data_IF_970017541132
#
_entry.id   IF_970017541132
#
_cell.length_a   1.000
_cell.length_b   1.000
_cell.length_c   1.000
_cell.angle_alpha   90.00
_cell.angle_beta   90.00
_cell.angle_gamma   90.00
#
_symmetry.space_group_name_H-M   'P 1'
#
loop_
_entity.id
_entity.type
_entity.pdbx_description
1 polymer ?
#
# COMPACT_ATOMS: atom_id res chain seq x y z
N UNK A 1 -8.83 19.20 0.20
CA UNK A 1 -9.20 18.03 -0.20
C UNK A 1 -8.56 16.93 -0.68
N UNK A 2 -7.91 17.25 -2.02
CA UNK A 2 -7.28 15.99 -2.14
C UNK A 2 -5.54 16.29 -2.98
N UNK A 3 -4.98 17.01 -1.66
CA UNK A 3 -3.57 17.42 -1.23
C UNK A 3 -2.75 16.90 -0.46
N UNK A 4 -3.54 16.12 0.30
CA UNK A 4 -3.27 14.39 1.45
C UNK A 4 -3.99 13.63 1.55
N UNK A 5 -3.57 12.93 2.58
CA UNK A 5 -4.13 11.55 1.98
C UNK A 5 -5.47 11.76 3.77
N UNK A 6 -6.45 11.36 3.89
CA UNK A 6 -7.48 12.08 4.27
C UNK A 6 -8.03 9.86 5.43
N UNK A 7 -8.16 9.52 4.11
CA UNK A 7 -8.32 7.67 4.31
C UNK A 7 -7.82 7.14 5.51
N UNK A 8 -7.51 6.43 6.55
CA UNK A 8 -6.96 5.74 7.07
C UNK A 8 -5.40 6.20 7.31
N UNK A 9 -5.85 7.08 8.28
CA UNK A 9 -4.28 8.13 8.37
C UNK A 9 -4.15 7.65 9.72
N UNK A 10 -4.98 7.39 10.49
CA UNK A 10 -4.89 7.00 12.52
C UNK A 10 -4.02 5.78 12.35
N UNK A 11 -4.19 5.07 11.75
CA UNK A 11 -2.84 4.00 11.42
C UNK A 11 -1.21 3.73 10.63
N UNK A 12 -1.00 5.26 10.55
CA UNK A 12 -0.08 5.60 9.74
C UNK A 12 1.19 6.39 10.38
N UNK A 13 2.17 5.64 11.02
CA UNK A 13 3.28 6.36 10.92
C UNK A 13 3.59 7.42 11.79
N UNK A 14 3.85 8.77 11.75
CA UNK A 14 3.58 10.14 12.44
C UNK A 14 2.02 10.46 12.80
N UNK A 15 1.23 9.67 12.46
CA UNK A 15 -0.28 10.27 12.78
C UNK A 15 -0.99 9.05 13.59
N UNK A 16 0.04 8.16 13.85
CA UNK A 16 -0.82 6.84 14.74
C UNK A 16 -1.45 7.29 16.06
N UNK A 17 -2.69 6.97 15.82
CA UNK A 17 -3.59 6.87 17.05
C UNK A 17 -4.19 5.64 17.62
N UNK A 18 -4.38 4.94 16.60
CA UNK A 18 -4.62 3.44 16.94
C UNK A 18 -4.36 2.46 15.61
N UNK A 19 -4.94 1.20 15.73
CA UNK A 19 -5.56 0.09 14.76
C UNK A 19 -6.59 0.15 14.16
N UNK A 20 -6.29 0.88 12.78
CA UNK A 20 -7.82 0.69 11.71
C UNK A 20 -8.37 -0.26 11.46
N UNK A 21 -10.43 -0.66 11.57
CA UNK A 21 -10.25 -1.92 10.86
C UNK A 21 -11.47 -1.39 9.72
N UNK A 22 -11.20 -1.68 8.92
CA UNK A 22 -12.04 -1.10 7.27
C UNK A 22 -12.16 -2.29 6.53
N UNK A 23 -13.45 -1.93 5.32
CA UNK A 23 -13.74 -2.79 4.74
C UNK A 23 -15.32 -3.02 4.89
N UNK A 24 -15.92 -4.03 5.10
CA UNK A 24 -17.16 -4.80 5.41
C UNK A 24 -17.09 -4.88 6.97
N UNK A 25 -17.23 -3.75 7.73
CA UNK A 25 -17.20 -3.54 9.02
C UNK A 25 -18.33 -4.35 9.86
N UNK A 26 -19.30 -4.47 9.13
CA UNK A 26 -20.20 -5.38 9.55
C UNK A 26 -20.01 -6.81 10.00
N UNK A 27 -19.15 -7.38 9.24
CA UNK A 27 -18.68 -8.55 9.56
C UNK A 27 -17.51 -8.82 10.67
N UNK A 28 -17.39 -9.73 11.73
CA UNK A 28 -16.60 -10.26 12.17
C UNK A 28 -15.99 -11.19 11.41
N UNK A 29 -14.77 -10.84 10.44
CA UNK A 29 -13.77 -11.39 10.19
C UNK A 29 -11.88 -11.01 10.31
N UNK A 30 -11.69 -10.53 11.09
CA UNK A 30 -10.26 -9.80 11.64
C UNK A 30 -9.23 -10.58 10.87
N UNK A 31 -8.91 -11.69 9.93
CA UNK A 31 -7.75 -12.18 9.56
C UNK A 31 -7.06 -11.74 8.31
N UNK A 32 -7.45 -10.31 7.72
CA UNK A 32 -6.63 -9.53 7.16
C UNK A 32 -5.91 -8.78 7.76
N UNK A 33 -4.65 -8.63 7.46
CA UNK A 33 -3.75 -6.82 7.85
C UNK A 33 -2.99 -6.76 7.02
N UNK A 34 -3.44 -5.45 6.80
CA UNK A 34 -2.65 -5.00 5.29
C UNK A 34 -1.15 -4.35 6.32
N UNK A 35 -0.09 -4.48 5.61
CA UNK A 35 1.32 -3.89 6.16
C UNK A 35 1.88 -3.44 5.26
N UNK A 36 2.92 -1.39 5.71
CA UNK A 36 3.59 -1.07 4.44
C UNK A 36 4.34 0.08 5.22
N UNK A 37 4.63 0.40 4.07
CA UNK A 37 4.98 2.03 4.04
C UNK A 37 3.82 3.20 3.27
N UNK A 38 4.24 4.17 2.68
CA UNK A 38 3.15 5.06 2.58
C UNK A 38 2.30 4.35 1.11
N UNK A 39 2.83 3.13 0.75
CA UNK A 39 1.81 2.79 -0.77
C UNK A 39 0.79 1.94 0.13
N UNK A 40 1.01 1.60 1.62
CA UNK A 40 -0.04 0.69 2.13
C UNK A 40 -0.90 1.74 2.57
N UNK A 41 -0.54 2.47 2.76
CA UNK A 41 -1.92 4.05 2.95
C UNK A 41 -2.17 4.20 1.99
N UNK A 42 -1.39 4.40 0.66
CA UNK A 42 -2.50 4.35 -1.00
C UNK A 42 -3.92 3.44 -0.94
N UNK A 43 -2.81 2.29 -0.72
CA UNK A 43 -4.42 1.04 -0.44
C UNK A 43 -5.26 1.06 0.39
N UNK A 44 -5.41 1.80 1.66
CA UNK A 44 -6.46 1.93 2.28
C UNK A 44 -8.05 1.81 1.95
N UNK A 45 -7.54 2.72 1.28
CA UNK A 45 -9.13 3.43 0.80
C UNK A 45 -9.50 2.43 -0.16
N UNK A 46 -8.55 1.85 -1.26
CA UNK A 46 -8.78 1.07 -2.41
C UNK A 46 -9.43 -0.07 -1.50
N UNK A 47 -8.49 -0.97 -0.78
CA UNK A 47 -9.28 -2.09 -0.06
C UNK A 47 -10.19 -1.97 0.74
N UNK A 48 -10.71 -0.92 1.42
CA UNK A 48 -11.35 -0.33 1.89
C UNK A 48 -13.31 -0.43 0.92
N UNK A 49 -13.03 0.04 -0.23
CA UNK A 49 -14.24 0.40 -1.00
C UNK A 49 -14.47 -1.07 -1.12
N UNK A 50 -13.41 -2.11 -1.77
CA UNK A 50 -13.42 -3.18 -2.54
C UNK A 50 -14.28 -4.01 -1.45
N UNK A 51 -13.36 -4.21 0.06
CA UNK A 51 -14.08 -5.13 0.81
C UNK A 51 -15.15 -4.83 1.35
N UNK A 52 -16.01 -3.30 1.44
CA UNK A 52 -17.24 -3.12 1.11
C UNK A 52 -18.17 -3.54 0.28
N UNK A 53 -17.69 -3.84 -0.68
CA UNK A 53 -18.49 -4.48 -1.73
C UNK A 53 -18.34 -5.93 -2.03
N UNK A 54 -17.65 -6.72 -1.87
CA UNK A 54 -17.24 -8.10 -1.51
C UNK A 54 -17.32 -8.78 -0.06
N UNK A 55 -17.41 -7.69 0.74
CA UNK A 55 -17.76 -8.52 2.14
C UNK A 55 -16.64 -8.93 2.59
N UNK A 56 -15.34 -8.49 2.54
CA UNK A 56 -14.45 -8.80 3.53
C UNK A 56 -14.13 -7.03 4.65
N UNK A 57 -13.02 -7.21 5.17
CA UNK A 57 -12.46 -6.59 6.41
C UNK A 57 -10.88 -7.10 6.62
N UNK A 58 -10.54 -5.78 7.21
CA UNK A 58 -8.99 -5.96 7.65
C UNK A 58 -8.49 -5.25 8.20
N UNK A 59 -7.85 -5.29 9.29
CA UNK A 59 -7.02 -4.31 9.97
C UNK A 59 -5.83 -3.93 8.98
N UNK A 60 -5.11 -2.29 10.02
CA UNK A 60 -3.84 -2.09 9.27
C UNK A 60 -3.30 -1.20 9.92
N UNK A 61 -2.02 -1.21 9.90
CA UNK A 61 -1.35 -0.46 10.12
C UNK A 61 0.18 -0.01 9.43
N UNK A 62 0.25 1.03 9.13
CA UNK A 62 1.35 1.35 8.14
C UNK A 62 2.69 2.13 8.48
N UNK A 63 3.79 2.95 7.76
CA UNK A 63 4.54 3.59 7.96
C UNK A 63 5.13 4.61 7.00
N UNK A 64 5.76 6.07 7.84
CA UNK A 64 6.31 6.40 6.83
C UNK A 64 7.56 6.11 5.96
N UNK A 65 8.27 6.01 4.82
CA UNK A 65 8.90 5.52 4.39
C UNK A 65 10.04 4.42 4.51
N UNK A 66 9.30 3.63 5.74
CA UNK A 66 9.91 2.54 6.19
C UNK A 66 8.89 1.47 6.66
N UNK A 67 8.80 0.44 5.44
CA UNK A 67 7.34 -0.08 6.05
C UNK A 67 7.58 -0.91 7.22
N UNK A 68 5.88 -1.26 7.88
CA UNK A 68 5.87 -1.59 8.93
C UNK A 68 5.94 -2.93 9.29
N UNK A 69 7.31 -3.99 9.09
CA UNK A 69 7.48 -4.79 8.83
C UNK A 69 8.29 -4.98 10.18
N UNK A 70 8.40 -6.10 10.85
CA UNK A 70 10.24 -6.04 12.11
C UNK A 70 11.02 -6.77 11.16
N UNK A 71 12.42 -6.23 11.31
CA UNK A 71 13.32 -6.78 11.09
C UNK A 71 14.23 -5.98 10.20
N UNK A 72 13.86 -4.42 10.05
CA UNK A 72 14.88 -3.32 9.47
C UNK A 72 15.80 -3.33 10.15
N UNK A 73 17.20 -3.01 9.67
CA UNK A 73 18.41 -3.31 10.32
C UNK A 73 18.71 -1.22 10.07
N UNK A 74 19.21 -0.95 11.52
CA UNK A 74 19.66 0.23 12.16
C UNK A 74 20.24 1.01 10.82
N UNK A 75 21.09 0.46 10.10
CA UNK A 75 22.08 1.13 9.49
C UNK A 75 21.63 1.63 8.16
N UNK A 76 19.65 1.26 7.57
CA UNK A 76 19.10 1.68 6.41
C UNK A 76 18.22 2.99 7.31
N UNK A 77 18.20 3.37 8.74
CA UNK A 77 17.69 4.66 8.85
C UNK A 77 18.35 5.97 8.65
N UNK A 78 17.21 6.57 7.81
CA UNK A 78 18.38 8.04 7.33
C UNK A 78 18.46 9.08 8.47
N UNK A 79 17.71 8.87 10.14
CA UNK A 79 17.78 9.68 11.30
C UNK A 79 17.66 8.92 11.97
N UNK A 80 17.79 9.03 13.39
CA UNK A 80 17.26 8.43 14.68
C UNK A 80 16.05 9.00 14.82
N UNK A 81 15.33 10.12 14.56
CA UNK A 81 13.83 10.20 14.38
C UNK A 81 13.03 9.30 13.52
N UNK A 82 13.10 8.55 12.37
CA UNK A 82 12.76 7.55 11.18
C UNK A 82 12.25 6.46 12.03
N UNK A 83 14.15 6.55 13.05
CA UNK A 83 14.07 4.80 13.30
C UNK A 83 12.86 4.86 14.66
N UNK A 84 12.85 6.08 15.16
CA UNK A 84 11.98 5.93 16.67
C UNK A 84 10.52 5.78 15.86
N UNK A 85 10.45 5.96 15.16
CA UNK A 85 9.04 6.51 14.74
C UNK A 85 8.54 4.82 14.32
N UNK A 86 9.73 4.39 12.82
CA UNK A 86 9.34 2.77 12.78
C UNK A 86 9.00 1.80 13.76
N UNK A 87 10.03 1.97 15.18
CA UNK A 87 9.89 1.16 16.00
C UNK A 87 8.71 1.52 16.74
N UNK A 88 8.21 2.71 16.88
CA UNK A 88 7.15 2.60 17.83
C UNK A 88 5.95 1.75 17.28
N UNK A 89 5.71 1.65 16.02
CA UNK A 89 4.48 1.22 14.70
C UNK A 89 5.40 -0.66 14.73
N UNK A 90 6.10 -0.46 14.26
CA UNK A 90 6.52 -2.19 13.93
C UNK A 90 5.98 -3.10 15.16
N UNK A 91 6.64 -2.55 17.00
CA UNK A 91 5.75 -2.85 17.74
C UNK A 91 4.17 -3.80 17.50
N UNK A 92 3.39 -2.72 17.52
CA UNK A 92 2.21 -2.72 17.22
C UNK A 92 1.63 -3.54 16.02
N UNK A 93 2.50 -3.24 14.62
CA UNK A 93 2.39 -4.42 13.51
C UNK A 93 2.70 -5.92 13.83
N UNK A 94 3.56 -6.08 14.36
CA UNK A 94 4.04 -7.44 15.02
C UNK A 94 3.21 -7.92 15.84
N UNK A 95 2.55 -6.94 16.98
CA UNK A 95 1.59 -7.91 17.59
C UNK A 95 -0.17 -8.20 16.84
N UNK A 96 -0.40 -6.94 15.86
CA UNK A 96 -1.38 -7.66 14.48
C UNK A 96 -1.49 -8.58 14.20
N UNK A 97 0.42 -8.65 13.39
CA UNK A 97 0.59 -9.99 12.60
C UNK A 97 0.45 -11.36 13.52
N UNK A 98 0.21 -11.57 14.79
CA UNK A 98 0.39 -12.39 15.66
C UNK A 98 -1.20 -13.08 15.41
N UNK A 99 -2.12 -11.72 15.23
CA UNK A 99 -3.27 -12.41 15.28
C UNK A 99 -4.42 -12.48 13.27
N UNK A 100 -3.37 -12.09 12.56
CA UNK A 100 -3.66 -12.36 11.29
C UNK A 100 -3.53 -13.82 11.06
N UNK A 101 -4.23 -13.77 9.57
CA UNK A 101 -4.00 -15.51 8.85
C UNK A 101 -3.30 -15.03 7.33
N UNK A 102 -4.14 -13.85 6.93
CA UNK A 102 -3.72 -13.20 5.28
C UNK A 102 -3.02 -12.01 5.79
N UNK A 103 -1.78 -11.76 5.48
CA UNK A 103 -0.74 -9.98 5.13
C UNK A 103 -1.04 -9.90 3.84
N UNK A 104 -1.51 -8.72 3.48
CA UNK A 104 -1.27 -7.81 2.38
C UNK A 104 -0.40 -7.06 3.20
N UNK A 105 0.45 -6.79 2.18
CA UNK A 105 2.04 -5.74 1.91
C UNK A 105 2.04 -4.73 0.40
N UNK A 106 1.52 -3.77 0.95
CA UNK A 106 1.46 -2.30 0.17
C UNK A 106 3.22 -1.84 0.14
N UNK A 107 4.24 -1.88 0.01
CA UNK A 107 5.27 -1.25 -0.16
C UNK A 107 6.01 -0.78 -1.71
N UNK A 108 6.56 0.43 -1.51
CA UNK A 108 7.27 1.00 -2.72
C UNK A 108 8.74 0.32 -2.57
N UNK A 109 8.79 -1.00 -1.91
CA UNK A 109 10.35 -1.67 -2.01
C UNK A 109 11.37 -0.76 -2.14
N UNK A 110 11.79 0.56 -1.68
CA UNK A 110 13.04 1.37 -2.00
C UNK A 110 13.90 0.26 -2.00
N UNK A 111 14.94 0.86 -2.63
CA UNK A 111 16.37 -0.20 -2.86
C UNK A 111 17.21 0.58 -1.90
N UNK A 112 17.22 1.40 -1.11
CA UNK A 112 18.04 2.32 -0.11
C UNK A 112 18.03 1.53 0.76
N UNK A 113 16.38 0.68 1.29
CA UNK A 113 16.55 0.13 2.53
C UNK A 113 17.65 -1.67 1.98
N UNK A 114 18.22 -1.82 2.48
CA UNK A 114 19.05 -2.51 2.12
C UNK A 114 18.74 -4.02 2.92
N UNK A 115 18.40 -4.51 3.70
CA UNK A 115 17.18 -4.87 5.04
C UNK A 115 16.38 -5.75 4.53
N UNK A 116 15.62 -4.76 3.28
CA UNK A 116 14.08 -5.00 3.47
C UNK A 116 13.82 -6.63 2.57
N UNK A 117 14.80 -6.89 1.74
CA UNK A 117 14.51 -8.39 1.27
C UNK A 117 14.46 -8.89 2.38
N UNK A 118 15.73 -9.03 3.12
CA UNK A 118 16.37 -10.37 4.12
C UNK A 118 14.74 -9.84 5.36
N UNK A 119 14.44 -8.87 5.57
CA UNK A 119 13.50 -8.56 6.39
C UNK A 119 12.06 -9.67 5.83
N UNK A 120 11.65 -8.95 4.53
CA UNK A 120 10.38 -10.21 4.00
C UNK A 120 10.92 -11.32 3.86
N UNK A 121 12.02 -12.11 3.01
CA UNK A 121 12.08 -13.57 3.72
C UNK A 121 12.11 -14.07 4.71
N UNK A 122 12.54 -12.96 5.86
CA UNK A 122 12.30 -14.17 7.54
C UNK A 122 11.38 -14.23 7.52
N UNK A 123 10.32 -13.07 7.42
CA UNK A 123 9.24 -12.87 7.54
C UNK A 123 8.02 -14.05 7.14
N UNK A 124 8.32 -14.34 6.08
CA UNK A 124 7.34 -15.42 4.97
C UNK A 124 8.33 -16.57 5.77
N UNK A 125 9.22 -16.67 5.52
CA UNK A 125 9.71 -18.04 6.52
C UNK A 125 9.28 -18.47 7.74
N UNK A 126 9.35 -17.40 8.74
CA UNK A 126 9.02 -17.85 10.21
C UNK A 126 7.23 -18.04 10.27
N UNK A 127 6.70 -17.72 8.81
CA UNK A 127 4.65 -17.42 9.53
C UNK A 127 4.79 -18.72 8.43
N UNK A 128 4.82 -20.01 8.25
CA UNK A 128 4.38 -20.61 6.88
C UNK A 128 2.95 -20.89 7.30
N UNK A 129 2.50 -20.73 8.16
CA UNK A 129 0.92 -20.81 8.80
C UNK A 129 0.07 -19.50 8.00
N UNK A 130 0.78 -18.20 7.33
CA UNK A 130 0.13 -17.51 7.15
C UNK A 130 0.39 -17.36 5.78
N UNK A 131 -0.56 -16.39 5.14
CA UNK A 131 -0.48 -16.36 3.72
C UNK A 131 -0.15 -14.81 3.46
N UNK A 132 0.75 -14.53 2.84
CA UNK A 132 1.39 -13.15 2.26
C UNK A 132 1.09 -12.75 1.02
N UNK A 133 0.63 -11.54 1.10
CA UNK A 133 0.01 -10.68 -0.05
C UNK A 133 0.83 -9.87 -0.43
N UNK A 134 1.75 -9.89 -1.74
CA UNK A 134 2.03 -8.41 -2.09
C UNK A 134 1.85 -7.82 -2.95
N UNK A 135 1.69 -6.28 -3.11
CA UNK A 135 0.80 -5.47 -3.73
C UNK A 135 2.03 -5.00 -4.61
N UNK A 136 1.75 -4.97 -5.94
CA UNK A 136 2.53 -4.49 -6.92
C UNK A 136 2.66 -2.78 -6.47
N UNK A 137 3.42 -2.17 -6.77
CA UNK A 137 3.89 -0.66 -6.53
C UNK A 137 2.41 -0.04 -7.54
N UNK A 138 1.95 1.31 -7.00
CA UNK A 138 1.26 2.05 -7.63
C UNK A 138 2.06 2.70 -8.76
N UNK A 139 1.77 3.59 -9.92
CA UNK A 139 2.12 4.31 -10.90
C UNK A 139 2.46 5.16 -10.33
N UNK A 140 3.98 6.07 -10.55
CA UNK A 140 4.41 7.76 -10.29
C UNK A 140 4.70 8.41 -11.45
N UNK A 141 4.60 9.83 -10.86
CA UNK A 141 4.85 10.77 -12.21
C UNK A 141 6.45 11.19 -12.00
N UNK A 142 6.79 11.97 -12.91
CA UNK A 142 8.00 12.42 -12.78
C UNK A 142 7.75 13.91 -12.30
N UNK A 143 6.63 14.55 -11.73
CA UNK A 143 6.35 15.75 -10.91
C UNK A 143 5.47 15.98 -10.28
N UNK A 144 5.26 16.85 -9.45
CA UNK A 144 3.96 16.93 -8.71
C UNK A 144 2.70 17.39 -9.13
N UNK A 145 1.83 16.75 -9.12
CA UNK A 145 0.74 17.37 -10.31
C UNK A 145 -0.06 18.19 -9.61
N UNK A 146 -0.05 18.26 -7.97
CA UNK A 146 -0.91 19.59 -7.17
C UNK A 146 0.24 20.89 -7.49
N UNK A 147 1.19 20.39 -7.40
CA UNK A 147 2.05 21.41 -7.52
C UNK A 147 2.20 22.43 -8.81
N UNK A 148 2.10 21.67 -9.78
CA UNK A 148 2.27 22.09 -11.32
C UNK A 148 0.67 22.82 -11.19
N UNK A 149 -0.29 22.16 -11.23
CA UNK A 149 -1.50 22.29 -11.95
C UNK A 149 -2.12 23.99 -10.41
N UNK A 150 -1.15 23.70 -9.38
CA UNK A 150 -2.23 25.04 -8.68
C UNK A 150 -3.27 24.67 -7.93
N UNK A 151 -3.35 23.25 -8.01
CA UNK A 151 -5.07 22.92 -7.27
C UNK A 151 -5.21 21.30 -7.82
N UNK A 152 -6.35 21.47 -7.70
CA UNK A 152 -6.82 19.46 -7.74
C UNK A 152 -7.43 19.99 -9.19
N UNK A 153 -8.40 20.77 -9.64
CA UNK A 153 -9.28 20.69 -10.91
C UNK A 153 -7.80 21.34 -11.91
N UNK A 154 -8.35 20.15 -12.69
CA UNK A 154 -6.92 20.85 -14.21
C UNK A 154 -7.13 21.92 -14.49
N UNK A 155 -5.79 22.62 -14.55
CA UNK A 155 -5.84 24.02 -15.16
C UNK A 155 -5.06 24.07 -16.85
N UNK A 156 -5.95 24.38 -17.59
CA UNK A 156 -5.53 23.93 -18.94
C UNK A 156 -3.95 24.71 -19.16
N UNK A 157 -4.12 25.84 -18.20
CA UNK A 157 -3.09 27.19 -18.67
C UNK A 157 -1.35 26.76 -18.46
N UNK A 158 -1.56 25.33 -17.65
CA UNK A 158 -0.55 25.04 -16.78
C UNK A 158 0.01 23.82 -17.58
N UNK A 159 1.35 23.59 -17.93
CA UNK A 159 2.10 22.36 -18.22
C UNK A 159 1.53 21.14 -17.78
N UNK A 160 0.71 20.28 -17.75
CA UNK A 160 -0.26 19.12 -17.61
C UNK A 160 0.54 17.80 -18.48
N UNK A 161 1.75 18.23 -18.75
CA UNK A 161 2.20 16.59 -19.35
C UNK A 161 3.00 16.16 -18.03
N UNK A 162 2.95 14.65 -17.98
CA UNK A 162 3.43 14.21 -16.95
C UNK A 162 4.48 12.85 -17.73
N UNK A 163 5.29 12.37 -17.09
CA UNK A 163 5.82 10.73 -17.59
C UNK A 163 5.19 10.10 -16.57
N UNK A 164 4.29 8.71 -17.10
CA UNK A 164 4.18 8.17 -16.07
C UNK A 164 5.38 6.61 -16.21
N UNK A 165 5.80 6.30 -14.60
CA UNK A 165 6.61 5.09 -14.37
C UNK A 165 5.61 4.27 -13.82
N UNK A 166 6.02 3.02 -14.56
CA UNK A 166 5.42 1.90 -14.25
C UNK A 166 6.18 0.97 -13.18
N UNK A 167 6.10 1.17 -11.96
CA UNK A 167 7.10 0.34 -11.41
C UNK A 167 6.52 -1.15 -10.63
N UNK A 168 7.85 -1.81 -10.70
CA UNK A 168 7.51 -3.55 -10.67
C UNK A 168 7.97 -3.88 -9.14
N UNK A 169 7.39 -4.90 -8.38
CA UNK A 169 8.02 -5.19 -7.40
C UNK A 169 10.11 -5.90 -7.88
N UNK A 170 10.33 -5.68 -7.02
CA UNK A 170 12.05 -5.87 -6.95
C UNK A 170 12.29 -7.56 -7.49
N UNK A 171 13.11 -7.38 -8.04
CA UNK A 171 13.79 -8.95 -8.89
C UNK A 171 13.71 -10.38 -7.54
N UNK A 172 14.66 -9.25 -6.42
CA UNK A 172 14.55 -10.50 -4.81
C UNK A 172 13.53 -10.70 -4.08
N UNK A 173 12.34 -9.65 -4.25
CA UNK A 173 11.14 -9.42 -3.70
C UNK A 173 10.30 -11.00 -4.55
N UNK A 174 10.42 -11.24 -5.84
CA UNK A 174 9.83 -11.37 -6.80
C UNK A 174 10.24 -13.39 -6.46
N UNK A 175 11.58 -13.49 -5.96
CA UNK A 175 12.00 -14.75 -6.40
C UNK A 175 11.70 -14.95 -4.49
N UNK A 176 11.62 -14.28 -3.74
CA UNK A 176 10.77 -14.84 -2.32
C UNK A 176 8.93 -15.42 -2.38
N UNK A 177 8.45 -14.46 -3.37
CA UNK A 177 7.14 -15.27 -3.71
C UNK A 177 7.25 -16.59 -4.34
N UNK A 178 8.41 -16.74 -5.63
CA UNK A 178 8.38 -17.80 -6.02
C UNK A 178 8.79 -19.12 -5.56
N UNK A 179 9.69 -18.80 -4.24
CA UNK A 179 10.72 -20.07 -2.84
C UNK A 179 9.86 -20.00 -2.02
N UNK A 180 8.39 -19.74 -2.26
CA UNK A 180 7.59 -19.87 -1.18
C UNK A 180 5.92 -20.19 -1.05
N UNK A 181 5.56 -20.98 -0.80
CA UNK A 181 4.30 -21.57 -1.36
C UNK A 181 3.06 -20.63 -0.36
N UNK A 182 3.32 -19.85 0.91
CA UNK A 182 2.67 -19.07 1.81
C UNK A 182 3.05 -17.83 1.15
N UNK A 183 3.62 -17.76 -0.29
CA UNK A 183 3.80 -15.64 -0.58
C UNK A 183 3.21 -15.85 -2.01
N UNK A 184 2.56 -14.58 -2.62
CA UNK A 184 1.67 -14.25 -2.99
C UNK A 184 1.96 -13.18 -3.74
N UNK A 185 1.56 -12.66 -5.37
CA UNK A 185 1.27 -11.56 -6.04
C UNK A 185 0.06 -11.38 -6.34
N UNK A 186 -0.55 -9.81 -5.78
CA UNK A 186 -1.32 -9.29 -6.82
C UNK A 186 -1.13 -8.03 -7.68
N UNK A 187 -0.99 -8.14 -8.76
CA UNK A 187 -0.70 -6.57 -9.71
C UNK A 187 -2.14 -6.14 -10.49
N UNK A 188 -2.17 -5.29 -10.40
CA UNK A 188 -2.98 -4.83 -11.32
C UNK A 188 -2.50 -4.36 -12.51
N UNK A 189 -3.15 -3.96 -13.55
CA UNK A 189 -2.65 -3.81 -15.34
C UNK A 189 -2.87 -2.39 -14.68
N UNK A 190 -2.14 -1.62 -14.53
CA UNK A 190 -2.18 -0.08 -14.57
C UNK A 190 -1.83 1.03 -15.91
N UNK A 191 -1.06 -0.07 -16.70
CA UNK A 191 -1.32 0.47 -18.45
C UNK A 191 -3.24 0.79 -18.78
N UNK A 192 -4.12 0.10 -18.84
CA UNK A 192 -5.41 0.02 -18.59
C UNK A 192 -6.17 1.15 -18.20
N UNK A 193 -5.36 2.22 -17.31
CA UNK A 193 -5.79 3.35 -17.08
C UNK A 193 -5.69 4.48 -17.40
N UNK A 194 -6.63 5.23 -17.99
CA UNK A 194 -6.69 5.98 -19.18
C UNK A 194 -6.53 7.71 -17.88
N UNK A 195 -5.83 8.54 -18.60
CA UNK A 195 -5.88 10.02 -18.27
C UNK A 195 -5.41 10.31 -17.35
N UNK A 196 -3.94 9.94 -16.78
CA UNK A 196 -3.45 9.78 -15.86
C UNK A 196 -2.18 11.25 -15.83
N UNK A 197 -1.94 12.49 -14.79
CA UNK A 197 -2.52 12.10 -13.88
C UNK A 197 -4.02 12.24 -13.15
N UNK A 198 -4.89 12.62 -14.60
CA UNK A 198 -6.73 13.49 -14.01
C UNK A 198 -7.54 12.52 -14.61
N UNK A 199 -8.18 12.27 -14.07
CA UNK A 199 -9.73 11.95 -14.37
C UNK A 199 -10.98 12.87 -14.28
N UNK A 200 -11.69 13.21 -15.73
CA UNK A 200 -12.62 13.76 -16.03
C UNK A 200 -12.32 15.25 -14.89
N UNK A 201 -11.00 15.92 -15.14
CA UNK A 201 -10.84 17.01 -14.62
C UNK A 201 -9.64 17.20 -13.29
N UNK A 202 -10.17 16.13 -12.71
CA UNK A 202 -9.80 15.82 -11.30
C UNK A 202 -8.37 15.40 -11.02
N UNK A 203 -7.26 15.98 -10.28
CA UNK A 203 -6.12 14.84 -9.84
C UNK A 203 -6.54 13.58 -9.29
N UNK A 204 -5.69 12.49 -9.45
CA UNK A 204 -5.62 11.44 -9.01
C UNK A 204 -4.74 11.48 -7.62
N UNK A 205 -4.04 12.03 -8.15
CA UNK A 205 -2.33 12.09 -6.75
C UNK A 205 -2.78 13.56 -6.63
N UNK A 206 -1.89 13.51 -5.20
CA UNK A 206 -1.81 13.99 -4.17
C UNK A 206 0.08 14.67 -3.75
N UNK A 207 0.93 13.99 -4.38
CA UNK A 207 2.35 13.97 -4.99
C UNK A 207 2.61 13.12 -5.94
N UNK A 208 3.94 12.95 -6.73
CA UNK A 208 4.03 12.33 -7.66
C UNK A 208 3.96 10.73 -7.22
N UNK A 209 4.36 10.56 -5.83
CA UNK A 209 4.48 9.50 -5.69
C UNK A 209 3.03 8.31 -4.85
N UNK A 210 1.72 9.45 -4.84
CA UNK A 210 1.10 8.84 -4.12
C UNK A 210 -0.11 9.68 -4.56
N UNK A 211 -1.29 8.30 -4.99
CA UNK A 211 -2.72 8.43 -5.37
C UNK A 211 -3.37 9.01 -3.92
N UNK A 212 -4.13 9.90 -4.53
CA UNK A 212 -5.39 10.60 -3.36
C UNK A 212 -6.66 9.63 -3.21
N UNK A 213 -7.32 10.21 -2.42
CA UNK A 213 -8.70 9.52 -2.15
C UNK A 213 -9.44 9.14 -3.69
N UNK A 214 -9.57 10.24 -4.14
CA UNK A 214 -9.94 10.90 -5.81
C UNK A 214 -9.47 9.06 -6.65
N UNK A 215 -8.07 9.14 -6.68
CA UNK A 215 -7.68 8.44 -7.40
C UNK A 215 -7.71 7.11 -7.01
N UNK A 216 -7.42 6.36 -5.82
CA UNK A 216 -7.88 5.11 -5.20
C UNK A 216 -9.33 4.74 -5.83
N UNK A 217 -10.24 5.70 -5.54
CA UNK A 217 -11.42 4.90 -5.62
C UNK A 217 -11.66 5.11 -7.36
N UNK A 218 -11.45 5.36 -8.18
CA UNK A 218 -11.02 5.34 -9.53
C UNK A 218 -10.55 3.34 -9.45
N UNK A 219 -9.45 3.55 -8.89
CA UNK A 219 -8.30 2.06 -8.90
C UNK A 219 -9.58 1.08 -8.41
N UNK A 220 -10.40 1.38 -7.41
CA UNK A 220 -11.34 0.26 -6.87
C UNK A 220 -12.44 0.06 -7.90
N UNK A 221 -12.95 1.03 -8.60
CA UNK A 221 -14.03 0.91 -10.08
C UNK A 221 -13.41 -0.04 -10.86
N UNK A 222 -12.53 0.29 -11.31
CA UNK A 222 -10.92 -0.65 -12.46
C UNK A 222 -10.79 -1.67 -12.19
N UNK A 223 -10.16 -1.98 -10.88
CA UNK A 223 -9.28 -3.07 -10.78
C UNK A 223 -10.08 -3.92 -9.57
N UNK A 224 -10.91 -3.21 -8.34
CA UNK A 224 -11.74 -4.24 -7.41
C UNK A 224 -12.02 -5.67 -8.01
N UNK A 225 -12.79 -5.85 -8.90
CA UNK A 225 -13.23 -6.99 -8.92
C UNK A 225 -12.18 -8.08 -9.43
N UNK A 226 -11.33 -7.73 -10.27
CA UNK A 226 -10.39 -8.46 -10.32
C UNK A 226 -9.39 -8.95 -9.20
N UNK A 227 -9.17 -7.56 -8.49
CA UNK A 227 -8.57 -7.90 -7.11
C UNK A 227 -8.94 -8.67 -6.27
N UNK A 228 -10.37 -8.94 -5.97
CA UNK A 228 -11.00 -9.35 -5.27
C UNK A 228 -11.05 -11.21 -6.17
N UNK A 229 -11.13 -11.08 -6.98
CA UNK A 229 -11.09 -12.86 -7.28
C UNK A 229 -10.12 -13.12 -7.32
N UNK A 230 -8.33 -12.73 -7.55
CA UNK A 230 -7.26 -12.82 -7.05
C UNK A 230 -7.17 -13.04 -5.46
N UNK A 231 -7.64 -12.30 -4.92
CA UNK A 231 -7.61 -12.66 -3.39
C UNK A 231 -8.68 -13.46 -3.24
N UNK A 232 -9.67 -13.93 -3.38
CA UNK A 232 -10.38 -15.10 -3.43
C UNK A 232 -9.90 -16.48 -3.76
N UNK A 233 -9.31 -16.58 -4.50
CA UNK A 233 -8.48 -17.80 -4.94
C UNK A 233 -7.31 -17.94 -4.12
N UNK A 234 -6.36 -16.96 -3.69
CA UNK A 234 -5.20 -17.07 -2.79
C UNK A 234 -5.95 -17.54 -1.23
N UNK A 235 -6.92 -17.18 -0.62
CA UNK A 235 -7.67 -17.24 0.56
C UNK A 235 -8.09 -18.92 0.29
N UNK A 236 -8.76 -19.09 -0.56
CA UNK A 236 -9.25 -20.65 -1.07
C UNK A 236 -8.38 -21.96 -0.82
N UNK A 237 -7.32 -21.57 -1.12
CA UNK A 237 -5.70 -22.43 -1.43
C UNK A 237 -5.28 -22.66 -0.10
#
# INVERSE_FOLDING_TARGET
EYATPTIGINSHGRFYIGVEFMGDTNKKNDSILLLGDSYALVYKNFLALVGKEHGFNFRTVSNDSYPSLPGISEKDFSSKYTRFLYENIVKIADDELKNSKIVIIGSIYRKNITSLEETIEKLVKNHPNKKFIFMAPIPKLDKNPVRINRGYKINKNKDNHYDVSYQEIPEGVKKIIDNNPNAFMISMDYHKLKGLPFRNGITMYYDEEHMNEYGTTILANEFGNEFYNDLKKIIEK
#
